data_IF_299482588864
#
_entry.id   IF_299482588864
#
_cell.length_a   1.000
_cell.length_b   1.000
_cell.length_c   1.000
_cell.angle_alpha   90.00
_cell.angle_beta   90.00
_cell.angle_gamma   90.00
#
_symmetry.space_group_name_H-M   'P 1'
#
loop_
_entity.id
_entity.type
_entity.pdbx_description
1 polymer ?
#
# COMPACT_ATOMS: atom_id res chain seq x y z
N UNK A 1 7.60 1.83 19.92
CA UNK A 1 7.79 0.91 18.51
C UNK A 1 6.58 0.15 18.23
N UNK A 2 5.83 -0.53 17.08
CA UNK A 2 4.61 -1.18 17.38
C UNK A 2 5.24 -2.54 18.07
N UNK A 3 4.80 -3.22 18.72
CA UNK A 3 4.97 -4.46 19.65
C UNK A 3 4.65 -5.78 18.82
N UNK A 4 6.08 -6.16 18.02
CA UNK A 4 5.35 -8.04 17.37
C UNK A 4 5.76 -8.49 18.86
N UNK A 5 4.53 -8.68 19.26
CA UNK A 5 3.48 -10.06 19.84
C UNK A 5 3.08 -10.97 19.43
N UNK A 6 3.85 -11.58 17.80
CA UNK A 6 3.81 -12.54 17.50
C UNK A 6 3.89 -13.73 18.17
N UNK A 7 2.98 -14.42 18.97
CA UNK A 7 3.72 -15.77 19.53
C UNK A 7 4.19 -16.45 18.59
N UNK A 8 5.64 -16.97 18.48
CA UNK A 8 5.88 -17.96 17.79
C UNK A 8 6.90 -17.13 16.50
N UNK A 9 7.04 -15.87 16.94
CA UNK A 9 8.21 -15.41 16.27
C UNK A 9 9.44 -16.06 15.56
N UNK A 10 9.74 -16.10 14.49
CA UNK A 10 11.35 -16.97 13.84
C UNK A 10 12.12 -16.21 13.40
N UNK A 11 12.10 -14.59 13.34
CA UNK A 11 12.51 -13.66 13.24
C UNK A 11 12.85 -12.16 14.61
N UNK A 12 13.90 -11.57 14.25
CA UNK A 12 14.14 -10.73 14.90
C UNK A 12 15.48 -9.94 14.80
N UNK A 13 15.57 -8.95 14.94
CA UNK A 13 14.19 -8.09 14.80
C UNK A 13 13.72 -7.72 13.67
N UNK A 14 11.88 -7.50 13.72
CA UNK A 14 10.55 -7.68 13.08
C UNK A 14 9.64 -6.51 12.93
N UNK A 15 10.02 -5.67 12.73
CA UNK A 15 9.02 -4.28 13.40
C UNK A 15 9.18 -3.09 12.34
N UNK A 16 7.93 -2.01 12.96
CA UNK A 16 7.88 -0.90 12.33
C UNK A 16 8.84 0.05 13.28
N UNK A 17 9.73 0.73 13.03
CA UNK A 17 10.22 1.79 13.30
C UNK A 17 10.36 3.39 13.54
N UNK A 18 10.21 4.22 14.12
CA UNK A 18 10.22 5.23 14.27
C UNK A 18 11.14 5.99 13.58
N UNK A 19 11.18 6.94 12.55
CA UNK A 19 11.94 7.61 11.80
C UNK A 19 12.10 9.11 12.13
N UNK A 20 13.20 9.68 11.65
CA UNK A 20 13.21 11.17 11.68
C UNK A 20 12.11 11.70 11.32
N UNK A 21 11.71 13.58 12.14
CA UNK A 21 10.77 13.42 11.65
C UNK A 21 9.22 13.89 12.66
N UNK A 22 9.09 12.27 12.91
CA UNK A 22 7.57 12.37 13.96
C UNK A 22 6.61 12.48 13.76
N UNK A 23 6.29 11.97 12.43
CA UNK A 23 4.49 12.35 12.01
C UNK A 23 4.19 11.03 11.56
N UNK A 24 2.66 11.24 11.10
CA UNK A 24 2.16 9.52 10.88
C UNK A 24 2.78 8.61 10.45
N UNK A 25 3.51 9.38 9.17
CA UNK A 25 4.12 8.39 8.36
C UNK A 25 5.45 8.19 8.58
N UNK A 26 6.16 8.95 9.34
CA UNK A 26 7.52 8.96 9.71
C UNK A 26 8.05 7.18 10.14
N UNK A 27 7.57 6.18 9.68
CA UNK A 27 8.12 4.80 9.52
C UNK A 27 8.63 4.11 9.43
N UNK A 28 9.70 2.67 8.83
CA UNK A 28 10.28 1.90 8.33
C UNK A 28 10.16 0.55 8.97
N UNK A 29 10.32 0.03 8.25
CA UNK A 29 9.69 -2.02 8.36
C UNK A 29 11.17 -2.50 8.24
N UNK A 30 11.35 -2.78 9.17
CA UNK A 30 12.84 -3.62 9.39
C UNK A 30 12.60 -4.69 9.59
N UNK A 31 13.07 -6.07 8.74
CA UNK A 31 13.24 -7.77 9.02
C UNK A 31 14.48 -8.27 9.09
N UNK A 32 15.06 -9.24 9.94
CA UNK A 32 16.26 -9.66 9.58
C UNK A 32 15.84 -11.16 9.73
N UNK A 33 15.77 -11.90 9.12
CA UNK A 33 15.42 -13.27 8.83
C UNK A 33 16.79 -14.44 8.80
N UNK A 34 17.79 -13.89 8.43
CA UNK A 34 19.22 -14.43 8.53
C UNK A 34 20.61 -13.82 9.58
N UNK A 35 21.27 -14.51 10.09
CA UNK A 35 21.94 -13.70 10.92
C UNK A 35 23.11 -12.82 9.91
N UNK A 36 23.49 -13.31 8.75
CA UNK A 36 23.88 -12.19 7.45
C UNK A 36 23.31 -10.83 7.75
N UNK A 37 21.72 -10.50 7.39
CA UNK A 37 20.76 -9.36 7.72
C UNK A 37 20.99 -8.94 9.31
N UNK A 38 20.73 -9.43 10.01
CA UNK A 38 21.14 -8.66 11.42
C UNK A 38 22.78 -8.50 11.50
N UNK A 39 23.78 -8.88 11.00
CA UNK A 39 25.34 -8.58 11.12
C UNK A 39 25.09 -7.21 10.22
N UNK A 40 24.44 -7.43 8.85
CA UNK A 40 24.05 -6.53 8.05
C UNK A 40 23.76 -4.62 8.86
N UNK A 41 22.71 -5.20 9.42
CA UNK A 41 21.89 -4.49 10.48
C UNK A 41 22.91 -3.46 11.31
N UNK A 42 23.08 -4.40 11.87
CA UNK A 42 24.69 -3.98 12.89
C UNK A 42 25.74 -3.44 12.53
N UNK A 43 25.97 -3.39 11.15
CA UNK A 43 27.19 -2.64 10.16
C UNK A 43 26.42 -1.26 9.91
N UNK A 44 25.36 -1.18 9.55
CA UNK A 44 24.42 -0.21 8.94
C UNK A 44 24.43 0.55 10.35
N UNK A 45 24.24 0.70 11.34
CA UNK A 45 23.75 1.39 12.55
C UNK A 45 25.40 1.89 13.29
N UNK A 46 26.41 1.55 12.26
CA UNK A 46 28.02 1.62 13.14
C UNK A 46 28.43 0.90 13.69
N UNK A 47 27.54 -0.42 14.20
CA UNK A 47 28.21 -1.25 15.50
C UNK A 47 27.77 -0.62 17.00
N UNK A 48 27.12 -0.26 17.40
CA UNK A 48 26.72 0.15 18.37
C UNK A 48 27.06 -1.14 19.65
N UNK A 49 28.53 -0.38 20.95
CA UNK A 49 28.07 -1.17 22.19
C UNK A 49 27.06 -2.61 22.17
N UNK A 50 25.69 -1.83 22.43
CA UNK A 50 25.00 -2.53 23.05
C UNK A 50 24.49 -3.61 21.63
N UNK A 51 24.82 -3.59 20.36
CA UNK A 51 24.54 -4.87 19.84
C UNK A 51 25.39 -5.84 19.44
N UNK A 52 26.75 -5.50 20.70
CA UNK A 52 27.76 -6.62 20.82
C UNK A 52 27.20 -7.31 21.88
N UNK A 53 26.46 -7.05 22.30
CA UNK A 53 26.17 -7.97 24.09
C UNK A 53 25.47 -9.39 23.48
N UNK A 54 26.24 -10.52 24.16
CA UNK A 54 25.98 -11.48 23.96
C UNK A 54 24.46 -12.30 23.75
N UNK A 55 23.74 -11.33 24.72
CA UNK A 55 21.99 -11.16 24.18
C UNK A 55 21.41 -11.19 23.00
N UNK A 56 21.73 -10.52 21.59
CA UNK A 56 21.91 -10.58 20.91
C UNK A 56 22.79 -11.34 19.46
N UNK A 57 23.53 -11.98 20.37
CA UNK A 57 24.58 -12.47 19.69
C UNK A 57 23.61 -13.70 18.81
N UNK A 58 22.29 -14.08 19.22
CA UNK A 58 21.60 -15.31 18.45
C UNK A 58 20.32 -14.83 18.54
N UNK A 59 19.53 -15.47 17.43
CA UNK A 59 18.36 -15.46 16.75
C UNK A 59 17.51 -15.51 18.54
N UNK A 60 17.34 -16.74 19.44
CA UNK A 60 16.71 -16.83 20.63
C UNK A 60 17.01 -16.00 21.40
N UNK A 61 18.03 -15.29 21.65
CA UNK A 61 18.46 -14.22 22.51
C UNK A 61 18.08 -12.98 21.99
N UNK A 62 17.76 -12.21 20.58
CA UNK A 62 17.05 -11.71 20.34
C UNK A 62 15.81 -11.43 20.12
N UNK A 63 15.28 -12.67 20.07
CA UNK A 63 13.41 -12.63 20.84
C UNK A 63 12.89 -13.17 22.13
N UNK A 64 13.65 -13.24 23.06
CA UNK A 64 13.90 -12.87 24.76
C UNK A 64 14.38 -11.85 25.08
N UNK A 65 15.02 -11.03 24.12
CA UNK A 65 15.38 -9.41 24.79
C UNK A 65 14.78 -8.72 23.59
N UNK A 66 13.43 -9.00 22.73
CA UNK A 66 13.05 -7.73 21.49
C UNK A 66 12.47 -6.35 22.29
N UNK A 67 11.89 -6.29 23.45
CA UNK A 67 12.38 -4.90 23.81
C UNK A 67 12.82 -4.06 23.86
N UNK A 68 14.18 -3.97 24.51
CA UNK A 68 15.49 -3.80 24.69
C UNK A 68 15.99 -3.69 23.24
N UNK A 69 16.01 -4.64 22.15
CA UNK A 69 16.13 -4.93 21.19
C UNK A 69 15.78 -3.98 19.91
N UNK A 70 14.53 -3.56 20.56
CA UNK A 70 13.64 -2.81 19.30
C UNK A 70 13.97 -0.93 20.12
N UNK A 71 14.31 -0.92 21.58
CA UNK A 71 14.56 0.25 21.57
C UNK A 71 16.20 0.49 21.45
N UNK A 72 17.22 -0.21 21.01
CA UNK A 72 18.08 0.35 20.66
C UNK A 72 18.00 0.46 19.30
N UNK A 73 17.34 -0.40 18.39
CA UNK A 73 17.02 0.12 16.45
C UNK A 73 16.59 1.30 16.58
N UNK A 74 15.38 1.61 17.47
CA UNK A 74 14.45 2.83 17.24
C UNK A 74 15.09 3.77 17.94
N UNK A 75 16.12 4.27 18.77
CA UNK A 75 17.06 5.28 19.16
C UNK A 75 17.94 5.63 17.71
N UNK A 76 18.23 4.50 16.98
CA UNK A 76 19.27 4.99 15.64
C UNK A 76 18.15 5.17 14.46
N UNK A 77 17.13 4.30 14.18
CA UNK A 77 16.35 4.81 13.21
C UNK A 77 15.53 6.17 13.00
N UNK A 78 15.48 6.65 14.80
CA UNK A 78 15.01 8.17 14.92
C UNK A 78 16.01 9.01 14.14
N UNK A 79 17.15 9.13 13.52
CA UNK A 79 17.84 9.87 13.35
C UNK A 79 18.40 10.10 12.02
N UNK A 80 17.77 9.43 11.11
CA UNK A 80 17.33 8.90 9.63
C UNK A 80 15.97 9.48 9.12
N UNK A 81 16.21 9.91 7.93
CA UNK A 81 14.81 9.81 7.05
C UNK A 81 14.48 8.73 6.86
N UNK A 82 12.90 7.94 6.28
CA UNK A 82 13.03 6.73 6.23
C UNK A 82 13.30 6.59 4.94
N UNK A 83 13.42 6.99 4.07
CA UNK A 83 13.63 6.39 2.54
C UNK A 83 15.26 6.17 2.47
N UNK A 84 16.14 7.57 3.24
CA UNK A 84 17.90 7.35 3.84
C UNK A 84 18.15 5.76 4.38
N UNK A 85 16.95 5.58 5.30
CA UNK A 85 17.00 4.27 6.01
C UNK A 85 16.82 3.24 5.48
N UNK A 86 15.79 3.27 4.72
CA UNK A 86 15.80 2.03 3.30
C UNK A 86 16.80 1.74 2.83
N UNK A 87 17.12 2.73 2.36
CA UNK A 87 18.61 2.86 1.30
C UNK A 87 19.87 1.91 1.60
N UNK A 88 20.08 2.60 3.14
CA UNK A 88 21.15 2.45 3.44
C UNK A 88 20.75 0.79 3.99
N UNK A 89 19.85 0.53 4.24
CA UNK A 89 19.75 -1.15 4.92
C UNK A 89 19.60 -1.94 3.74
N UNK A 90 18.96 -1.66 2.97
CA UNK A 90 18.87 -2.63 1.51
C UNK A 90 20.58 -2.62 1.03
N UNK A 91 21.26 -1.42 0.99
CA UNK A 91 22.65 -1.68 0.29
C UNK A 91 23.59 -2.55 1.15
N UNK A 92 23.28 -3.21 2.21
CA UNK A 92 23.37 -3.81 2.75
C UNK A 92 23.12 -5.37 3.12
N UNK A 93 22.02 -5.52 2.28
CA UNK A 93 21.21 -6.36 2.20
C UNK A 93 20.16 -6.77 3.47
N UNK A 94 20.01 -6.12 4.05
CA UNK A 94 18.83 -5.97 4.88
C UNK A 94 17.35 -5.37 4.50
N UNK A 95 16.42 -6.37 4.60
CA UNK A 95 15.40 -6.32 4.63
C UNK A 95 14.52 -4.89 5.06
N UNK A 96 14.52 -3.47 4.51
CA UNK A 96 13.97 -2.49 5.22
C UNK A 96 12.85 -1.60 4.06
N UNK A 97 11.77 -1.33 4.22
CA UNK A 97 10.76 -0.66 3.50
C UNK A 97 10.24 0.91 4.57
N UNK A 98 10.14 1.95 4.04
CA UNK A 98 9.32 3.19 4.42
C UNK A 98 7.82 2.36 4.53
N UNK A 99 7.07 3.07 5.79
CA UNK A 99 5.58 3.26 5.59
C UNK A 99 5.09 4.20 4.62
N UNK A 100 4.33 4.28 3.88
CA UNK A 100 4.44 4.93 2.96
C UNK A 100 2.67 5.21 2.92
N UNK A 101 2.34 6.88 2.30
CA UNK A 101 1.11 7.14 2.67
C UNK A 101 0.86 6.93 1.14
N UNK A 102 -0.79 7.30 0.43
CA UNK A 102 -0.97 7.21 -0.59
C UNK A 102 -0.07 8.02 -1.76
N UNK A 103 -0.10 9.08 -1.14
CA UNK A 103 0.92 10.88 -2.41
C UNK A 103 2.28 9.77 -2.21
N UNK A 104 2.97 9.49 -1.70
CA UNK A 104 4.19 8.59 -1.91
C UNK A 104 4.20 7.40 -3.08
N UNK A 105 3.25 6.54 -2.71
CA UNK A 105 2.62 5.52 -3.15
C UNK A 105 2.58 5.51 -5.11
N UNK A 106 1.46 6.50 -5.23
CA UNK A 106 0.70 6.82 -6.21
C UNK A 106 1.73 8.00 -7.00
N UNK A 107 2.50 8.70 -6.38
CA UNK A 107 3.04 10.23 -6.82
C UNK A 107 5.25 10.29 -6.96
N UNK A 108 5.12 8.98 -5.94
CA UNK A 108 6.68 9.17 -5.88
C UNK A 108 7.40 7.65 -5.47
N UNK A 109 6.48 6.35 -5.91
CA UNK A 109 7.73 5.57 -5.70
C UNK A 109 8.09 5.07 -7.38
N UNK A 110 9.45 4.94 -7.11
CA UNK A 110 9.66 4.69 -8.40
C UNK A 110 9.69 2.90 -8.69
N UNK A 111 9.52 2.40 -8.27
CA UNK A 111 8.75 0.91 -8.24
C UNK A 111 7.46 0.83 -8.71
N UNK A 112 6.55 0.91 -8.39
CA UNK A 112 5.53 1.23 -8.52
C UNK A 112 5.10 2.01 -9.84
N UNK A 113 5.98 2.92 -10.20
CA UNK A 113 5.81 3.46 -11.49
C UNK A 113 6.25 2.89 -12.52
N UNK A 114 7.57 1.93 -12.44
CA UNK A 114 8.09 1.09 -13.40
C UNK A 114 7.58 -0.08 -13.38
N UNK A 115 6.19 -0.37 -12.30
CA UNK A 115 5.61 -1.87 -12.97
C UNK A 115 4.00 -1.10 -13.49
N UNK A 116 3.77 0.28 -13.51
CA UNK A 116 2.94 0.71 -13.75
C UNK A 116 1.54 0.66 -13.20
N UNK A 117 1.65 0.71 -11.68
CA UNK A 117 0.89 -0.06 -10.53
C UNK A 117 -0.59 1.10 -10.61
N UNK A 118 -0.07 2.53 -11.24
CA UNK A 118 -0.86 3.59 -11.41
C UNK A 118 -1.18 4.39 -12.68
N UNK A 119 -2.30 4.02 -13.54
CA UNK A 119 -2.59 4.57 -14.97
C UNK A 119 -3.36 6.01 -14.84
N UNK A 120 -3.39 7.04 -15.19
CA UNK A 120 -3.84 7.76 -15.59
C UNK A 120 -5.09 7.81 -16.36
N UNK A 121 -6.37 7.51 -16.42
CA UNK A 121 -7.72 7.23 -17.19
C UNK A 121 -8.61 8.62 -17.20
N UNK A 122 -9.08 9.02 -17.95
CA UNK A 122 -10.08 9.78 -18.13
C UNK A 122 -11.55 10.00 -18.21
N UNK A 123 -11.46 10.25 -16.44
CA UNK A 123 -12.72 9.99 -15.83
C UNK A 123 -13.94 11.32 -16.20
N UNK A 124 -15.52 10.98 -16.63
CA UNK A 124 -15.94 11.44 -17.58
C UNK A 124 -16.72 12.53 -16.61
N UNK A 125 -16.25 12.52 -15.22
CA UNK A 125 -17.13 13.35 -14.41
C UNK A 125 -15.62 14.45 -13.72
N UNK A 126 -14.74 13.62 -13.00
CA UNK A 126 -13.52 14.06 -12.20
C UNK A 126 -12.57 14.27 -13.34
N UNK A 127 -12.42 14.27 -14.32
CA UNK A 127 -11.06 14.58 -15.27
C UNK A 127 -9.71 13.29 -15.00
N UNK A 128 -8.90 13.87 -15.44
CA UNK A 128 -7.79 12.55 -15.54
C UNK A 128 -7.56 12.36 -14.05
N UNK A 129 -7.28 10.98 -13.54
CA UNK A 129 -6.92 10.34 -12.30
C UNK A 129 -6.29 9.05 -12.42
N UNK A 130 -5.66 8.69 -11.48
CA UNK A 130 -5.12 8.04 -11.43
C UNK A 130 -5.63 6.58 -11.22
N UNK A 131 -5.75 5.31 -11.13
CA UNK A 131 -6.55 4.30 -11.17
C UNK A 131 -5.10 3.20 -11.06
N UNK A 132 -5.49 2.24 -9.78
CA UNK A 132 -4.82 1.62 -9.45
C UNK A 132 -5.09 0.26 -10.77
N UNK A 133 -3.45 -0.03 -10.77
CA UNK A 133 -3.50 -1.40 -12.16
C UNK A 133 -3.40 -2.92 -10.78
N UNK A 134 -3.53 -3.71 -11.94
CA UNK A 134 -3.53 -5.02 -11.62
C UNK A 134 -1.88 -5.01 -11.87
N UNK A 135 -1.48 -5.51 -9.91
CA UNK A 135 -0.16 -5.98 -9.52
C UNK A 135 0.75 -7.03 -10.20
N UNK A 136 0.04 -8.01 -10.85
CA UNK A 136 0.53 -8.64 -12.13
C UNK A 136 0.54 -8.56 -13.27
N UNK A 137 1.51 -9.24 -14.31
CA UNK A 137 1.45 -8.38 -15.53
C UNK A 137 1.46 -10.19 -16.29
N UNK A 138 0.41 -10.46 -16.96
CA UNK A 138 0.34 -11.28 -18.29
C UNK A 138 0.63 -11.21 -19.63
N UNK A 139 2.08 -12.26 -19.91
CA UNK A 139 2.51 -12.43 -20.93
C UNK A 139 1.66 -12.46 -22.18
N UNK A 140 0.57 -13.57 -21.90
CA UNK A 140 0.16 -13.58 -23.19
C UNK A 140 -1.54 -12.69 -22.97
N UNK A 141 -1.75 -12.39 -21.89
CA UNK A 141 -3.17 -11.15 -21.66
C UNK A 141 -3.20 -10.34 -21.16
N UNK A 142 -2.12 -9.73 -21.69
CA UNK A 142 -2.18 -7.96 -20.93
C UNK A 142 -3.35 -7.15 -21.02
N UNK A 143 -3.25 -6.77 -19.50
CA UNK A 143 -4.50 -5.64 -19.49
C UNK A 143 -4.62 -4.37 -20.25
N UNK A 144 -5.28 -4.09 -21.42
CA UNK A 144 -4.94 -3.51 -23.12
C UNK A 144 -6.33 -2.46 -22.54
N UNK A 145 -7.24 -2.92 -22.13
CA UNK A 145 -8.75 -1.88 -22.02
C UNK A 145 -9.19 -1.39 -21.08
N UNK A 146 -8.34 -0.64 -19.89
CA UNK A 146 -8.73 -0.17 -18.70
C UNK A 146 -9.58 0.78 -18.80
N UNK A 147 -10.55 1.16 -18.34
CA UNK A 147 -11.74 2.23 -18.02
C UNK A 147 -11.61 2.49 -17.20
N UNK A 148 -11.84 3.69 -16.69
CA UNK A 148 -12.28 4.27 -15.46
C UNK A 148 -13.48 3.73 -14.78
N UNK A 149 -13.46 4.40 -13.28
CA UNK A 149 -14.32 3.76 -12.60
C UNK A 149 -15.95 4.12 -12.84
N UNK A 150 -16.66 3.12 -13.29
CA UNK A 150 -17.96 3.53 -14.08
C UNK A 150 -18.90 4.79 -13.57
N UNK A 151 -19.74 5.26 -13.82
CA UNK A 151 -20.74 6.24 -12.82
C UNK A 151 -21.98 5.20 -12.39
N UNK A 152 -22.58 5.79 -11.25
CA UNK A 152 -23.93 5.09 -11.10
C UNK A 152 -24.78 4.75 -12.35
N UNK A 153 -25.55 3.73 -12.41
CA UNK A 153 -26.19 3.05 -13.48
C UNK A 153 -25.48 3.62 -14.88
N UNK A 154 -24.53 3.80 -15.15
CA UNK A 154 -23.71 3.81 -16.75
C UNK A 154 -24.07 2.45 -17.43
N UNK A 155 -23.86 1.34 -16.78
CA UNK A 155 -24.14 0.10 -17.91
C UNK A 155 -25.82 -0.37 -17.38
N UNK A 156 -26.63 0.53 -16.91
CA UNK A 156 -28.19 -0.24 -16.39
C UNK A 156 -28.96 -0.71 -17.88
N UNK A 157 -28.51 -0.12 -19.19
CA UNK A 157 -29.29 -0.70 -20.14
C UNK A 157 -28.68 -1.66 -20.74
N UNK A 158 -27.50 -1.59 -21.06
CA UNK A 158 -26.23 -2.78 -21.41
C UNK A 158 -26.40 -4.40 -20.76
N UNK A 159 -26.65 -4.02 -18.98
CA UNK A 159 -27.02 -5.02 -18.74
C UNK A 159 -28.41 -5.88 -18.46
N UNK A 160 -29.74 -4.47 -18.20
CA UNK A 160 -30.78 -5.23 -18.12
C UNK A 160 -31.45 -5.28 -19.55
N UNK A 161 -31.51 -4.60 -20.61
CA UNK A 161 -31.93 -5.05 -21.88
C UNK A 161 -30.99 -5.89 -22.65
N UNK A 162 -29.33 -5.60 -22.48
CA UNK A 162 -28.84 -6.27 -23.05
C UNK A 162 -28.47 -7.58 -22.31
N UNK A 163 -27.89 -7.80 -21.35
CA UNK A 163 -27.58 -8.97 -21.27
C UNK A 163 -29.00 -9.82 -20.61
N UNK A 164 -29.61 -9.60 -19.91
CA UNK A 164 -30.91 -9.86 -18.75
C UNK A 164 -32.15 -9.83 -19.55
N UNK A 165 -31.70 -9.35 -21.19
CA UNK A 165 -33.33 -9.71 -22.24
C UNK A 165 -34.21 -8.68 -21.67
N UNK A 166 -34.60 -7.81 -20.70
CA UNK A 166 -35.70 -6.76 -20.38
C UNK A 166 -36.45 -6.28 -21.64
N UNK A 167 -37.24 -6.12 -21.45
CA UNK A 167 -37.84 -5.54 -22.63
C UNK A 167 -37.69 -3.85 -22.01
N UNK A 168 -38.13 -2.98 -23.35
CA UNK A 168 -37.72 -1.51 -23.17
C UNK A 168 -38.21 -0.42 -22.58
N UNK A 169 -40.05 -1.51 -22.52
CA UNK A 169 -40.86 -0.77 -21.54
C UNK A 169 -40.75 -1.09 -19.98
N UNK A 170 -40.44 -2.30 -19.68
CA UNK A 170 -39.85 -2.96 -18.23
C UNK A 170 -38.81 -1.71 -17.41
N UNK A 171 -37.99 -1.60 -18.51
CA UNK A 171 -36.43 -0.75 -18.36
C UNK A 171 -37.28 0.22 -17.78
N UNK A 172 -37.78 1.38 -18.81
CA UNK A 172 -38.19 2.53 -18.07
C UNK A 172 -38.77 2.58 -17.13
N UNK A 173 -40.14 1.24 -16.90
CA UNK A 173 -40.44 1.35 -15.63
C UNK A 173 -40.04 1.31 -14.26
N UNK A 174 -38.62 0.30 -14.20
CA UNK A 174 -38.14 0.45 -13.59
C UNK A 174 -37.23 1.75 -13.02
N UNK A 175 -37.09 2.87 -13.87
CA UNK A 175 -36.69 3.51 -13.25
C UNK A 175 -37.57 4.86 -12.23
N UNK A 176 -39.11 4.67 -13.01
CA UNK A 176 -40.52 5.46 -12.52
C UNK A 176 -40.40 5.10 -11.41
N UNK A 177 -40.23 3.46 -10.61
CA UNK A 177 -40.66 3.61 -9.34
C UNK A 177 -39.80 3.12 -8.67
N UNK A 178 -38.50 3.38 -8.99
CA UNK A 178 -36.66 3.45 -8.38
C UNK A 178 -36.32 2.04 -8.02
N UNK A 179 -36.84 1.20 -8.64
CA UNK A 179 -36.25 -0.69 -8.96
C UNK A 179 -34.66 -0.01 -9.40
N UNK A 180 -34.60 0.75 -10.48
CA UNK A 180 -32.68 0.85 -10.64
C UNK A 180 -32.68 2.38 -10.18
N UNK A 181 -31.32 2.69 -9.67
CA UNK A 181 -30.79 3.44 -9.65
C UNK A 181 -29.19 4.39 -10.60
N UNK A 182 -29.38 5.29 -11.06
CA UNK A 182 -30.04 6.27 -10.46
C UNK A 182 -31.56 6.48 -10.98
N UNK A 183 -32.53 7.29 -10.13
CA UNK A 183 -33.93 7.17 -10.67
C UNK A 183 -34.63 7.83 -11.66
N UNK A 184 -33.67 8.55 -12.93
CA UNK A 184 -33.99 9.55 -13.85
C UNK A 184 -32.85 8.72 -15.12
N UNK A 185 -33.49 8.62 -16.02
CA UNK A 185 -32.66 7.92 -17.48
C UNK A 185 -31.62 8.89 -17.84
N UNK A 186 -31.63 10.22 -17.54
CA UNK A 186 -30.11 11.38 -17.15
C UNK A 186 -29.48 10.84 -15.96
N UNK A 187 -28.43 10.34 -16.08
CA UNK A 187 -27.56 9.96 -15.06
C UNK A 187 -26.54 10.80 -14.49
N UNK A 188 -26.28 11.67 -15.12
CA UNK A 188 -25.86 12.98 -14.95
C UNK A 188 -26.12 13.93 -13.96
N UNK A 189 -27.79 14.32 -14.36
CA UNK A 189 -28.40 15.75 -13.58
C UNK A 189 -28.27 14.80 -11.99
N UNK A 190 -28.12 14.11 -11.65
CA UNK A 190 -27.65 12.96 -10.30
C UNK A 190 -26.48 13.43 -9.25
N UNK A 191 -25.74 13.40 -10.32
CA UNK A 191 -23.82 13.60 -9.66
C UNK A 191 -23.79 15.58 -9.66
N UNK A 192 -24.77 15.91 -11.01
CA UNK A 192 -25.10 17.77 -10.65
C UNK A 192 -25.82 18.02 -8.90
N UNK A 193 -27.06 17.22 -8.73
CA UNK A 193 -27.35 17.28 -7.77
C UNK A 193 -26.03 16.99 -6.26
N UNK A 194 -25.90 15.92 -6.90
CA UNK A 194 -24.36 15.77 -5.16
C UNK A 194 -23.71 16.41 -5.17
N UNK A 195 -23.04 16.92 -6.16
CA UNK A 195 -21.77 18.15 -6.09
C UNK A 195 -21.95 19.59 -5.99
N UNK A 196 -23.20 19.97 -5.99
CA UNK A 196 -23.54 21.02 -5.51
C UNK A 196 -24.16 21.75 -3.76
#
# INVERSE_FOLDING_TARGET
>A
PMVNNYRGATTAPHNAYRTKGGGYNDWCAIACFTEEEWLGLVGVMGSPQWAASPRFATLSGRLEHQEELDQGIEEWTQTLEKYELMERCQAAGVPAMPVQSSENRVDHDPQLRHREMYLELDHPVLGPRKFQNAPFKLSESPALNLKPAPLIGQHNQEIFEGMLGLGHEEFVAGYEDGTFWPKTLDRYLYMDEMMA
#
